data_IF_496856674039
#
_entry.id   IF_496856674039
#
_cell.length_a   1.000
_cell.length_b   1.000
_cell.length_c   1.000
_cell.angle_alpha   90.00
_cell.angle_beta   90.00
_cell.angle_gamma   90.00
#
_symmetry.space_group_name_H-M   'P 1'
#
loop_
_entity.id
_entity.type
_entity.pdbx_description
1 polymer ?
#
# COMPACT_ATOMS: atom_id res chain seq x y z
N UNK A 1 25.29 -16.55 28.96
CA UNK A 1 25.74 -15.31 28.44
C UNK A 1 25.75 -14.96 27.22
N UNK A 2 25.82 -13.38 27.61
CA UNK A 2 25.21 -12.81 26.16
C UNK A 2 26.57 -12.85 25.13
N UNK A 3 25.76 -13.08 24.01
CA UNK A 3 27.04 -13.32 22.99
C UNK A 3 26.75 -12.17 21.92
N UNK A 4 27.77 -11.56 21.32
CA UNK A 4 28.11 -10.60 20.46
C UNK A 4 28.16 -11.19 19.44
N UNK A 5 27.35 -10.94 18.28
CA UNK A 5 27.49 -10.85 17.09
C UNK A 5 27.03 -10.42 15.91
N UNK A 6 27.77 -9.18 15.85
CA UNK A 6 27.71 -8.25 14.56
C UNK A 6 27.39 -9.06 13.17
N UNK A 7 26.40 -9.19 12.68
CA UNK A 7 26.13 -9.51 11.33
C UNK A 7 26.83 -9.21 10.13
N UNK A 8 28.36 -9.53 10.43
CA UNK A 8 29.18 -8.80 9.03
C UNK A 8 30.33 -9.61 8.78
N UNK A 9 30.53 -10.81 9.73
CA UNK A 9 31.99 -11.91 9.10
C UNK A 9 31.88 -12.56 7.71
N UNK A 10 32.78 -12.55 7.55
CA UNK A 10 33.28 -13.18 6.09
C UNK A 10 32.63 -14.97 6.35
N UNK A 11 31.95 -15.33 5.63
CA UNK A 11 31.69 -16.36 5.70
C UNK A 11 32.68 -17.94 6.12
N UNK A 12 34.10 -17.55 5.09
CA UNK A 12 35.17 -18.23 6.08
C UNK A 12 35.67 -17.89 7.40
N UNK A 13 34.99 -16.58 7.99
CA UNK A 13 35.83 -17.05 9.65
C UNK A 13 34.64 -17.87 9.91
N UNK A 14 33.09 -17.81 9.54
CA UNK A 14 32.09 -18.63 10.11
C UNK A 14 32.56 -20.20 10.19
N UNK A 15 32.56 -19.83 9.55
CA UNK A 15 33.00 -21.80 9.17
C UNK A 15 34.14 -22.02 10.04
N UNK A 16 35.24 -21.23 10.41
CA UNK A 16 36.45 -21.93 11.15
C UNK A 16 36.08 -22.00 12.50
N UNK A 17 34.90 -21.11 13.10
CA UNK A 17 34.52 -20.60 14.45
C UNK A 17 33.35 -22.06 14.68
N UNK A 18 32.66 -22.45 13.93
CA UNK A 18 31.63 -23.84 13.97
C UNK A 18 32.72 -24.95 13.59
N UNK A 19 33.59 -24.71 13.32
CA UNK A 19 34.79 -25.97 13.45
C UNK A 19 35.55 -26.26 14.63
N UNK A 20 35.57 -25.17 15.48
CA UNK A 20 36.53 -24.82 16.90
C UNK A 20 35.56 -25.45 18.13
N UNK A 21 34.18 -25.59 17.75
CA UNK A 21 33.44 -25.95 18.87
C UNK A 21 33.13 -27.21 19.54
N UNK A 22 33.23 -27.53 20.30
CA UNK A 22 32.60 -28.96 21.42
C UNK A 22 31.49 -29.40 20.53
N UNK A 23 31.14 -30.38 20.33
CA UNK A 23 29.93 -31.19 19.67
C UNK A 23 28.85 -30.59 20.12
N UNK A 24 28.78 -30.77 21.40
CA UNK A 24 27.37 -30.76 22.57
C UNK A 24 26.96 -29.05 22.61
N UNK A 25 27.84 -27.86 21.86
CA UNK A 25 27.74 -26.58 21.76
C UNK A 25 27.72 -26.34 20.22
N UNK A 26 28.16 -27.15 19.40
CA UNK A 26 27.38 -27.16 18.00
C UNK A 26 26.65 -27.57 17.81
N UNK A 27 25.89 -28.71 18.56
CA UNK A 27 24.42 -29.57 18.18
C UNK A 27 23.59 -28.35 19.02
N UNK A 28 23.66 -27.68 19.98
CA UNK A 28 23.02 -26.64 20.57
C UNK A 28 22.93 -25.35 20.24
N UNK A 29 23.91 -24.73 19.40
CA UNK A 29 24.05 -23.67 18.77
C UNK A 29 23.27 -24.00 17.32
N UNK A 30 23.52 -25.11 16.42
CA UNK A 30 22.44 -25.44 14.95
C UNK A 30 21.19 -26.10 16.27
N UNK A 31 20.54 -26.49 16.71
CA UNK A 31 19.05 -26.14 17.25
C UNK A 31 18.76 -24.63 17.76
N UNK A 32 20.05 -23.96 18.06
CA UNK A 32 18.74 -22.67 18.56
C UNK A 32 18.58 -21.65 17.11
N UNK A 33 19.69 -21.98 15.87
CA UNK A 33 19.49 -21.37 14.89
C UNK A 33 18.17 -21.98 13.80
N UNK A 34 17.81 -23.63 14.43
CA UNK A 34 16.80 -23.67 13.57
C UNK A 34 15.44 -23.34 14.16
N UNK A 35 15.84 -23.69 15.52
CA UNK A 35 14.13 -23.05 16.35
C UNK A 35 13.96 -21.19 15.97
N UNK A 36 15.40 -20.59 15.56
CA UNK A 36 15.05 -18.71 15.19
C UNK A 36 14.69 -19.10 13.80
N UNK A 37 15.08 -20.21 13.00
CA UNK A 37 15.25 -20.22 11.40
C UNK A 37 13.56 -20.57 11.44
N UNK A 38 12.76 -21.40 12.37
CA UNK A 38 11.79 -21.70 12.23
C UNK A 38 10.40 -20.55 12.65
N UNK A 39 11.00 -20.14 13.73
CA UNK A 39 10.23 -18.58 13.96
C UNK A 39 9.95 -17.43 13.22
N UNK A 40 11.00 -17.59 12.47
CA UNK A 40 11.56 -16.43 11.26
C UNK A 40 10.45 -16.95 9.97
N UNK A 41 10.73 -18.41 9.76
CA UNK A 41 9.84 -18.62 8.69
C UNK A 41 8.02 -18.76 8.97
N UNK A 42 7.51 -19.34 10.24
CA UNK A 42 6.58 -18.95 10.41
C UNK A 42 5.57 -17.41 10.86
N UNK A 43 6.90 -16.65 11.22
CA UNK A 43 6.83 -15.09 11.01
C UNK A 43 6.29 -14.69 9.29
N UNK A 44 7.22 -15.37 8.88
CA UNK A 44 7.17 -15.19 6.97
C UNK A 44 6.13 -15.70 6.50
N UNK A 45 5.94 -16.54 6.40
CA UNK A 45 4.60 -17.26 6.32
C UNK A 45 3.31 -16.45 6.84
N UNK A 46 3.45 -15.96 8.04
CA UNK A 46 1.69 -15.34 8.38
C UNK A 46 1.93 -14.02 7.62
N UNK A 47 3.26 -13.51 7.19
CA UNK A 47 3.24 -11.97 6.99
C UNK A 47 2.95 -12.04 5.40
N UNK A 48 2.48 -13.11 4.45
CA UNK A 48 2.07 -13.67 3.51
C UNK A 48 1.05 -13.02 3.46
N UNK A 49 0.14 -12.94 3.98
CA UNK A 49 -1.35 -12.73 3.52
C UNK A 49 -1.22 -11.54 4.45
N UNK A 50 -2.78 -10.78 4.14
CA UNK A 50 -2.79 -8.92 4.03
C UNK A 50 -2.87 -9.09 5.76
N UNK A 51 -3.88 -9.85 5.96
CA UNK A 51 -3.64 -9.69 7.91
C UNK A 51 -2.19 -9.89 8.46
N UNK A 52 -1.35 -10.68 8.39
CA UNK A 52 -0.53 -10.86 8.69
C UNK A 52 0.80 -9.69 8.51
N UNK A 53 0.39 -8.89 7.27
CA UNK A 53 1.18 -7.70 7.01
C UNK A 53 0.42 -6.38 7.73
N UNK A 54 -0.89 -6.24 8.19
CA UNK A 54 -1.05 -5.92 8.63
C UNK A 54 -0.85 -5.39 10.35
N UNK A 55 -0.94 -6.65 10.83
CA UNK A 55 -0.61 -6.98 12.12
C UNK A 55 0.85 -6.54 12.50
N UNK A 56 1.75 -6.88 11.51
CA UNK A 56 3.25 -6.46 11.61
C UNK A 56 3.79 -5.30 11.78
N UNK A 57 2.98 -4.30 10.21
CA UNK A 57 2.55 -2.90 10.20
C UNK A 57 2.22 -2.00 11.41
N UNK A 58 1.47 -2.70 11.99
CA UNK A 58 0.78 -1.83 13.40
C UNK A 58 1.64 -1.83 14.57
N UNK A 59 2.22 -3.40 14.89
CA UNK A 59 3.31 -4.45 15.34
C UNK A 59 4.62 -2.90 15.38
N UNK A 60 5.09 -2.57 14.37
CA UNK A 60 5.84 -1.62 13.85
C UNK A 60 5.73 -0.50 14.39
N UNK A 61 4.67 0.15 14.00
CA UNK A 61 3.85 1.73 14.15
C UNK A 61 3.66 1.56 15.84
N UNK A 62 3.17 0.83 16.69
CA UNK A 62 2.99 0.93 17.42
C UNK A 62 4.40 1.32 18.12
N UNK A 63 6.05 0.20 17.78
CA UNK A 63 7.09 0.18 18.27
C UNK A 63 7.57 1.53 18.34
N UNK A 64 7.66 2.30 16.95
CA UNK A 64 8.21 3.55 16.72
C UNK A 64 7.41 5.07 16.81
N UNK A 65 6.17 4.50 16.92
CA UNK A 65 5.36 6.41 17.41
C UNK A 65 5.63 6.54 18.50
N UNK A 66 5.63 5.66 19.96
CA UNK A 66 5.74 6.21 21.39
C UNK A 66 6.10 7.30 21.35
N UNK A 67 5.97 7.92 22.47
CA UNK A 67 7.08 9.11 23.27
C UNK A 67 8.65 8.30 23.39
N UNK A 68 9.56 9.05 22.63
CA UNK A 68 11.00 7.78 23.10
C UNK A 68 11.51 7.50 21.60
N UNK A 69 10.32 6.91 21.22
CA UNK A 69 10.57 5.95 19.89
C UNK A 69 11.00 4.52 20.40
N UNK A 70 12.07 3.78 19.51
CA UNK A 70 12.47 2.28 20.06
C UNK A 70 13.35 2.79 20.77
N UNK A 71 14.23 3.90 21.38
CA UNK A 71 14.71 4.01 22.40
C UNK A 71 14.02 4.44 23.84
N UNK A 72 12.90 4.27 24.05
CA UNK A 72 12.58 4.37 25.15
C UNK A 72 12.06 2.86 25.64
N UNK A 73 11.97 1.94 25.28
CA UNK A 73 12.28 0.61 25.10
C UNK A 73 13.52 -0.01 25.34
N UNK A 74 14.63 0.33 24.76
CA UNK A 74 16.16 0.03 24.83
C UNK A 74 16.77 1.23 25.85
N UNK A 75 16.94 0.86 26.93
CA UNK A 75 18.25 1.42 27.68
C UNK A 75 18.97 0.68 27.09
N UNK A 76 19.92 1.85 26.78
CA UNK A 76 21.03 1.32 25.19
C UNK A 76 21.56 0.19 25.67
N UNK A 77 21.81 -1.01 24.44
CA UNK A 77 22.73 -1.80 23.86
C UNK A 77 22.14 -1.64 22.06
N UNK A 78 23.41 -1.70 21.39
CA UNK A 78 23.73 -1.67 19.97
C UNK A 78 23.06 -2.88 19.71
N UNK A 79 22.61 -2.82 18.34
CA UNK A 79 22.10 -4.26 17.80
C UNK A 79 21.08 -4.65 17.33
N UNK A 80 19.80 -3.91 16.56
CA UNK A 80 20.11 -3.97 14.95
C UNK A 80 20.01 -3.20 14.73
N UNK A 81 20.51 -2.39 14.12
CA UNK A 81 20.55 -2.00 12.23
C UNK A 81 20.06 -2.61 11.75
N UNK A 82 18.94 -2.63 11.44
CA UNK A 82 18.98 -3.67 9.94
C UNK A 82 19.21 -2.86 9.08
N UNK A 83 20.49 -2.75 9.26
CA UNK A 83 21.35 -1.81 7.88
C UNK A 83 20.78 -3.22 6.49
N UNK A 84 20.22 -2.45 5.85
CA UNK A 84 19.80 -3.08 4.37
C UNK A 84 21.05 -3.07 3.88
N UNK A 85 21.88 -4.07 3.55
CA UNK A 85 22.96 -4.20 2.66
C UNK A 85 23.18 -3.35 1.58
N UNK A 86 23.76 -2.07 1.45
CA UNK A 86 24.05 -1.04 0.54
C UNK A 86 24.37 -1.97 -0.95
N UNK A 87 24.31 -2.91 -1.23
CA UNK A 87 24.85 -3.94 -2.35
C UNK A 87 23.65 -3.69 -2.89
N UNK A 88 22.20 -3.89 -2.91
CA UNK A 88 20.83 -4.09 -3.08
C UNK A 88 20.45 -3.03 -3.41
N UNK A 89 21.02 -1.43 -4.00
CA UNK A 89 19.66 -0.18 -4.23
C UNK A 89 19.83 -0.42 -5.58
N UNK A 90 18.56 0.45 -6.05
CA UNK A 90 18.18 0.51 -7.00
C UNK A 90 18.91 1.53 -8.23
N UNK A 91 19.38 0.87 -9.49
CA UNK A 91 20.20 1.27 -10.18
C UNK A 91 19.14 2.75 -10.20
N UNK A 92 20.85 3.97 -10.30
CA UNK A 92 19.99 5.15 -10.19
C UNK A 92 19.52 5.86 -11.60
N UNK A 93 18.21 5.89 -12.45
CA UNK A 93 17.19 6.10 -13.21
C UNK A 93 17.10 7.52 -13.59
N UNK A 94 16.98 8.53 -14.58
CA UNK A 94 16.32 8.99 -14.40
C UNK A 94 14.98 8.96 -14.49
N UNK A 95 14.44 9.64 -13.63
CA UNK A 95 12.93 9.34 -13.42
C UNK A 95 12.54 9.87 -14.59
N UNK A 96 11.30 9.04 -15.62
CA UNK A 96 10.26 8.96 -16.74
C UNK A 96 8.82 9.84 -15.76
N UNK A 97 8.29 10.50 -16.80
CA UNK A 97 7.47 11.41 -16.50
C UNK A 97 5.94 10.03 -16.29
N UNK A 98 4.70 10.56 -15.49
CA UNK A 98 3.47 9.70 -15.20
C UNK A 98 3.29 9.36 -16.25
N UNK A 99 2.80 10.60 -17.49
CA UNK A 99 2.38 10.60 -18.78
C UNK A 99 2.93 9.43 -19.59
N UNK A 100 4.37 8.46 -19.48
CA UNK A 100 4.90 7.98 -20.32
C UNK A 100 4.94 6.44 -19.70
N UNK A 101 4.60 6.51 -18.22
CA UNK A 101 4.59 5.28 -17.18
C UNK A 101 3.12 4.64 -17.80
N UNK A 102 3.51 3.42 -17.51
CA UNK A 102 1.90 2.00 -17.51
C UNK A 102 1.45 1.85 -16.27
N UNK A 103 -0.23 1.70 -15.75
CA UNK A 103 -0.62 1.59 -14.59
C UNK A 103 -0.20 0.01 -14.52
N UNK A 104 0.04 -0.23 -12.92
CA UNK A 104 0.59 -1.63 -12.52
C UNK A 104 -0.18 -1.83 -11.42
N UNK A 105 -0.78 -3.49 -11.13
CA UNK A 105 -1.52 -3.90 -9.49
C UNK A 105 0.23 -4.83 -8.72
N UNK A 106 -0.79 -4.66 -7.51
CA UNK A 106 0.80 -5.24 -6.64
C UNK A 106 0.37 -6.59 -6.89
N UNK A 107 -0.18 -7.26 -7.55
CA UNK A 107 -0.37 -8.77 -8.01
C UNK A 107 0.90 -9.00 -8.93
N UNK A 108 1.10 -8.25 -9.81
CA UNK A 108 2.16 -7.83 -11.04
C UNK A 108 3.55 -7.96 -10.10
N UNK A 109 4.18 -7.28 -9.05
CA UNK A 109 5.39 -7.11 -8.60
C UNK A 109 5.92 -8.36 -8.71
N UNK A 110 7.06 -8.38 -8.88
CA UNK A 110 8.05 -9.63 -9.01
C UNK A 110 9.51 -8.94 -8.27
N UNK A 111 9.80 -10.29 -7.38
CA UNK A 111 10.74 -9.74 -6.48
C UNK A 111 11.79 -9.79 -7.21
N UNK A 112 12.68 -9.29 -6.45
CA UNK A 112 13.84 -8.54 -6.52
C UNK A 112 14.05 -7.64 -7.99
N UNK A 113 13.48 -7.79 -8.23
CA UNK A 113 13.02 -6.48 -9.66
C UNK A 113 12.19 -5.23 -9.84
N UNK A 114 13.05 -4.59 -10.58
CA UNK A 114 12.55 -3.14 -10.70
C UNK A 114 11.56 -3.11 -12.23
N UNK A 115 10.45 -2.72 -11.73
CA UNK A 115 9.19 -2.72 -12.84
C UNK A 115 9.48 -1.84 -14.07
N UNK A 116 10.17 -1.21 -14.52
CA UNK A 116 10.88 0.36 -15.69
C UNK A 116 9.02 -0.05 -16.22
N UNK A 117 9.02 1.13 -16.80
CA UNK A 117 8.15 1.55 -17.34
C UNK A 117 6.54 1.63 -16.54
N UNK A 118 6.49 1.55 -15.53
CA UNK A 118 5.56 1.01 -14.63
C UNK A 118 5.54 2.22 -13.67
N UNK A 119 4.11 1.95 -12.94
CA UNK A 119 3.69 3.01 -12.18
C UNK A 119 2.89 2.37 -10.93
N UNK A 120 2.61 2.12 -9.98
CA UNK A 120 1.63 1.62 -9.19
C UNK A 120 1.08 2.85 -8.48
N UNK A 121 -0.40 3.04 -8.27
CA UNK A 121 -1.25 3.95 -7.59
C UNK A 121 -1.62 3.29 -6.57
N UNK A 122 -2.51 4.32 -5.35
CA UNK A 122 -3.58 3.70 -4.44
C UNK A 122 -3.66 4.73 -3.40
N UNK A 123 -4.03 4.28 -2.45
CA UNK A 123 -4.04 4.92 -1.11
C UNK A 123 -3.65 4.97 0.36
N UNK A 124 -2.51 5.29 0.86
CA UNK A 124 -1.94 5.26 2.19
C UNK A 124 -3.59 4.35 2.90
N UNK A 125 -2.77 2.88 3.29
CA UNK A 125 -3.93 2.31 3.69
C UNK A 125 -3.75 2.39 5.47
N UNK A 126 -4.40 1.38 6.24
CA UNK A 126 -5.03 0.58 7.98
C UNK A 126 -4.61 2.36 7.95
N UNK A 127 -3.02 2.98 8.54
CA UNK A 127 -2.87 3.97 9.59
C UNK A 127 -2.30 5.24 8.55
N UNK A 128 -1.66 6.10 9.51
CA UNK A 128 -0.57 6.91 8.72
C UNK A 128 0.43 6.57 8.65
N UNK A 129 1.49 6.83 7.57
CA UNK A 129 3.10 6.55 7.91
C UNK A 129 3.57 6.97 8.79
N UNK A 130 4.59 6.44 9.44
CA UNK A 130 5.85 6.71 10.21
C UNK A 130 7.05 6.32 9.89
N UNK A 131 8.31 7.55 10.75
CA UNK A 131 9.26 6.97 10.45
C UNK A 131 9.73 6.03 11.39
N UNK A 132 10.85 4.97 10.50
CA UNK A 132 11.21 3.53 11.44
C UNK A 132 12.88 3.87 11.51
N UNK A 133 13.50 2.73 11.37
CA UNK A 133 15.12 2.69 11.61
C UNK A 133 15.66 3.90 10.86
N UNK A 134 15.60 3.69 9.70
CA UNK A 134 16.32 4.43 8.41
C UNK A 134 15.20 4.56 7.36
N UNK A 135 13.98 4.71 7.18
CA UNK A 135 13.33 5.13 6.12
C UNK A 135 11.85 5.48 6.86
N UNK A 136 11.09 6.27 5.94
CA UNK A 136 9.41 5.99 6.00
C UNK A 136 8.87 4.75 5.55
N UNK A 137 7.90 4.41 6.47
CA UNK A 137 7.35 2.83 6.28
C UNK A 137 5.69 3.42 6.40
N UNK A 138 4.88 2.65 5.27
CA UNK A 138 3.78 2.76 4.94
C UNK A 138 2.97 1.47 4.27
N UNK A 139 1.37 1.37 4.11
CA UNK A 139 0.95 0.57 3.45
C UNK A 139 0.18 1.36 2.48
N UNK A 140 0.53 0.78 1.32
CA UNK A 140 -0.41 1.02 -0.23
C UNK A 140 -1.63 0.15 -0.16
N UNK A 141 -2.50 0.45 -0.84
CA UNK A 141 -4.03 -0.49 -0.69
C UNK A 141 -3.88 0.37 -2.39
N UNK A 142 -3.95 -0.84 -3.17
CA UNK A 142 -3.66 -0.53 -4.76
C UNK A 142 -5.05 -0.44 -5.17
N UNK A 143 -5.45 -0.18 -6.40
CA UNK A 143 -6.94 -0.28 -7.16
C UNK A 143 -7.58 -1.35 -6.83
N UNK A 144 -7.33 -2.77 -6.57
CA UNK A 144 -7.67 -3.79 -6.33
C UNK A 144 -8.01 -4.18 -5.16
N UNK A 145 -8.01 -3.31 -3.96
CA UNK A 145 -8.12 -3.50 -2.51
C UNK A 145 -6.59 -4.61 -1.91
N UNK A 146 -5.60 -4.66 -2.31
CA UNK A 146 -4.41 -5.31 -2.47
C UNK A 146 -3.32 -4.66 -1.74
N UNK A 147 -2.70 -4.89 -0.62
CA UNK A 147 -1.67 -4.34 0.14
C UNK A 147 -0.66 -4.77 -0.24
N UNK A 148 0.49 -3.56 -0.12
CA UNK A 148 2.02 -3.59 -0.21
C UNK A 148 2.50 -2.73 1.05
N UNK A 149 3.80 -3.05 1.30
CA UNK A 149 4.67 -2.38 2.25
C UNK A 149 5.83 -1.70 1.63
N UNK A 150 5.77 -0.22 1.91
CA UNK A 150 6.65 0.57 1.20
C UNK A 150 7.63 1.64 2.07
N UNK A 151 8.71 1.07 1.85
CA UNK A 151 9.54 1.73 2.42
C UNK A 151 10.57 2.72 1.83
N UNK A 152 10.69 4.32 2.31
CA UNK A 152 11.22 5.59 1.65
C UNK A 152 12.14 5.95 2.13
N UNK A 153 13.09 6.08 1.37
CA UNK A 153 14.51 6.41 2.01
C UNK A 153 14.49 8.26 1.78
N UNK A 154 15.36 8.94 2.57
CA UNK A 154 16.08 10.46 1.87
C UNK A 154 15.00 11.58 1.87
N UNK A 155 13.66 10.68 2.51
CA UNK A 155 12.31 11.67 2.87
C UNK A 155 12.90 12.81 3.62
N UNK A 156 13.51 12.79 4.78
CA UNK A 156 13.60 13.58 5.69
C UNK A 156 14.99 14.19 6.44
N UNK A 157 15.46 14.76 6.57
CA UNK A 157 17.17 15.08 7.02
C UNK A 157 16.99 14.30 7.94
N UNK A 158 18.54 13.64 8.04
CA UNK A 158 19.25 12.70 8.90
C UNK A 158 19.02 13.42 10.29
N UNK A 159 19.67 14.88 10.60
CA UNK A 159 19.83 15.42 11.33
C UNK A 159 18.31 15.89 12.43
N UNK A 160 17.54 16.00 12.06
CA UNK A 160 16.31 15.79 12.58
C UNK A 160 15.89 14.95 13.68
N UNK A 161 15.25 15.74 15.09
CA UNK A 161 15.10 14.34 15.99
C UNK A 161 13.79 13.70 15.42
N UNK A 162 13.63 12.36 16.43
CA UNK A 162 12.67 11.24 16.04
C UNK A 162 10.98 11.88 15.60
N UNK A 163 11.02 12.65 17.14
CA UNK A 163 9.97 13.50 16.48
C UNK A 163 8.99 14.45 15.78
N UNK A 164 10.22 15.26 15.22
CA UNK A 164 10.32 16.10 13.73
C UNK A 164 9.95 14.78 12.72
N UNK A 165 11.15 13.83 12.68
CA UNK A 165 10.95 13.14 11.58
C UNK A 165 9.25 12.04 11.32
N UNK A 166 8.64 11.94 12.51
CA UNK A 166 7.17 11.24 12.79
C UNK A 166 6.02 12.60 12.51
N UNK A 167 6.80 13.39 13.06
CA UNK A 167 5.38 14.72 12.17
C UNK A 167 5.53 14.90 10.94
N UNK A 168 6.71 14.90 10.15
CA UNK A 168 6.63 15.19 8.80
C UNK A 168 6.13 13.95 7.74
N UNK A 169 6.36 12.37 8.43
CA UNK A 169 6.04 11.51 7.60
C UNK A 169 4.40 11.40 7.90
N UNK A 170 4.00 11.48 8.34
CA UNK A 170 2.78 11.66 8.86
C UNK A 170 1.92 12.37 8.42
N UNK A 171 2.45 13.56 8.51
CA UNK A 171 1.65 14.67 7.57
C UNK A 171 1.98 14.49 5.91
N UNK A 172 3.03 14.27 5.57
CA UNK A 172 3.09 13.25 4.35
C UNK A 172 2.16 12.78 3.67
N UNK A 173 2.13 11.47 4.46
CA UNK A 173 1.71 10.27 4.16
C UNK A 173 0.23 10.45 5.53
N UNK A 174 -0.64 11.24 5.09
CA UNK A 174 -1.89 10.49 6.53
C UNK A 174 -2.56 9.42 5.51
N UNK A 175 -3.02 8.69 6.41
CA UNK A 175 -4.18 7.42 5.68
C UNK A 175 -5.53 7.91 5.16
N UNK A 176 -5.00 7.07 3.80
CA UNK A 176 -6.66 8.36 2.68
C UNK A 176 -5.66 8.69 2.16
N UNK A 177 -4.49 9.14 1.68
CA UNK A 177 -3.85 9.81 0.80
C UNK A 177 -3.32 9.28 -0.43
N UNK A 178 -4.00 9.70 -1.40
CA UNK A 178 -3.48 8.69 -2.77
C UNK A 178 -2.19 9.36 -3.30
N UNK A 179 -1.30 8.30 -3.34
CA UNK A 179 0.25 8.14 -3.51
C UNK A 179 0.29 7.10 -4.87
N UNK A 180 1.62 8.10 -5.78
CA UNK A 180 2.30 6.91 -6.90
C UNK A 180 3.33 6.67 -6.44
N UNK A 181 4.22 5.31 -7.19
CA UNK A 181 4.77 4.82 -6.64
C UNK A 181 5.45 4.60 -8.49
N UNK A 182 6.73 5.91 -8.86
CA UNK A 182 7.38 5.19 -9.89
C UNK A 182 8.43 4.24 -10.15
N UNK A 183 8.35 3.40 -11.22
CA UNK A 183 9.54 2.01 -11.29
C UNK A 183 9.25 1.42 -10.20
N UNK A 184 8.59 0.82 -9.43
CA UNK A 184 8.52 0.05 -8.16
C UNK A 184 9.77 -0.75 -8.06
N UNK A 185 10.54 -1.05 -7.40
CA UNK A 185 11.78 -2.18 -6.85
C UNK A 185 11.05 -3.36 -5.52
N UNK A 186 10.80 -4.29 -6.21
CA UNK A 186 10.10 -5.11 -5.22
C UNK A 186 11.15 -6.03 -4.38
N UNK A 187 11.46 -5.58 -3.32
CA UNK A 187 12.65 -6.47 -2.83
C UNK A 187 12.17 -7.21 -1.59
N UNK A 188 13.13 -8.19 -1.36
CA UNK A 188 13.36 -9.45 -0.33
C UNK A 188 13.91 -8.58 0.41
N UNK A 189 13.37 -8.29 1.87
CA UNK A 189 14.32 -7.82 3.06
C UNK A 189 15.38 -9.24 3.70
N UNK A 190 15.94 -8.65 5.00
CA UNK A 190 17.00 -9.51 5.56
C UNK A 190 15.95 -9.94 6.07
N UNK A 191 15.13 -9.84 6.82
CA UNK A 191 13.69 -10.83 7.68
C UNK A 191 13.16 -11.57 6.72
N UNK A 192 13.33 -11.69 5.43
CA UNK A 192 12.73 -12.67 4.35
C UNK A 192 11.02 -12.01 3.79
N UNK A 193 10.60 -10.63 4.50
CA UNK A 193 9.27 -10.31 4.41
C UNK A 193 9.85 -9.30 2.93
N UNK A 194 8.97 -9.50 2.20
CA UNK A 194 8.31 -8.26 1.13
C UNK A 194 8.04 -7.03 1.01
N UNK A 195 8.51 -6.29 0.28
CA UNK A 195 7.93 -4.62 0.10
C UNK A 195 8.41 -3.64 -1.17
N UNK A 196 8.14 -2.71 -1.25
CA UNK A 196 9.09 -1.87 -1.93
C UNK A 196 9.54 -0.89 -1.53
N UNK A 197 10.80 -0.82 -1.70
CA UNK A 197 11.83 -0.04 -2.32
C UNK A 197 12.07 1.48 -2.39
N UNK A 198 11.60 2.45 -1.75
CA UNK A 198 11.99 3.47 -2.94
C UNK A 198 13.32 4.33 -2.18
N UNK A 199 14.22 4.24 -2.81
CA UNK A 199 15.41 5.01 -2.73
C UNK A 199 15.64 6.38 -2.60
N UNK A 200 14.60 7.44 -3.75
CA UNK A 200 14.38 8.57 -3.87
C UNK A 200 13.43 9.32 -3.72
N UNK A 201 13.37 10.08 -2.23
CA UNK A 201 11.78 10.91 -1.97
C UNK A 201 11.20 11.28 -3.33
N UNK A 202 11.60 11.49 -4.45
CA UNK A 202 10.82 11.61 -5.95
C UNK A 202 10.12 10.74 -6.50
N UNK A 203 10.75 9.62 -6.63
CA UNK A 203 10.51 7.71 -7.22
C UNK A 203 8.88 7.86 -5.92
N UNK A 204 8.42 8.80 -5.58
CA UNK A 204 6.98 8.59 -5.08
C UNK A 204 6.57 10.35 -4.46
N UNK A 205 5.47 10.25 -4.92
CA UNK A 205 4.21 11.49 -5.21
C UNK A 205 2.84 11.06 -4.86
N UNK A 206 2.09 12.50 -4.46
CA UNK A 206 0.93 12.60 -4.00
C UNK A 206 0.48 12.18 -5.78
N UNK A 207 -0.78 11.56 -5.76
CA UNK A 207 -1.06 10.87 -7.06
C UNK A 207 -2.42 12.24 -6.99
N UNK A 208 -2.09 13.22 -8.36
CA UNK A 208 -3.02 14.49 -8.87
C UNK A 208 -4.03 14.10 -9.11
N UNK A 209 -3.83 12.98 -10.43
CA UNK A 209 -5.12 12.53 -11.26
C UNK A 209 -5.94 11.49 -10.59
N UNK A 210 -5.99 11.32 -9.23
CA UNK A 210 -7.25 9.95 -8.88
C UNK A 210 -8.54 10.61 -9.50
N UNK A 211 -8.79 9.35 -9.94
CA UNK A 211 -10.23 9.41 -10.55
C UNK A 211 -11.61 9.61 -9.33
N UNK A 212 -12.24 10.25 -9.86
CA UNK A 212 -13.49 10.98 -8.45
C UNK A 212 -15.36 10.93 -9.20
N UNK A 213 -14.95 10.45 -11.10
CA UNK A 213 -15.92 10.12 -11.38
C UNK A 213 -15.90 8.91 -12.15
N UNK A 214 -17.26 8.81 -12.87
CA UNK A 214 -17.34 7.57 -13.89
C UNK A 214 -16.23 7.71 -15.21
N UNK A 215 -16.01 8.82 -15.52
CA UNK A 215 -15.09 9.16 -16.72
C UNK A 215 -13.81 8.76 -16.81
N UNK A 216 -13.54 9.34 -15.52
CA UNK A 216 -11.96 9.41 -15.34
C UNK A 216 -11.74 7.73 -14.34
N UNK A 217 -12.63 6.92 -13.74
CA UNK A 217 -12.36 5.67 -13.74
C UNK A 217 -12.32 4.85 -14.73
N UNK A 218 -13.10 5.17 -15.75
CA UNK A 218 -12.80 4.12 -17.21
C UNK A 218 -11.62 4.42 -18.16
N UNK A 219 -11.53 5.72 -17.48
CA UNK A 219 -10.43 6.35 -18.52
C UNK A 219 -9.15 5.69 -17.74
N UNK A 220 -9.02 5.06 -16.52
CA UNK A 220 -7.88 4.38 -15.56
C UNK A 220 -8.32 3.09 -15.81
N UNK A 221 -9.47 2.48 -16.03
CA UNK A 221 -9.56 1.28 -16.48
C UNK A 221 -9.32 0.65 -18.07
N UNK A 222 -9.16 1.85 -18.67
CA UNK A 222 -8.69 1.72 -20.00
C UNK A 222 -6.87 1.53 -20.12
N UNK A 223 -6.13 2.52 -19.57
CA UNK A 223 -4.68 2.66 -19.40
C UNK A 223 -4.60 1.19 -18.66
N UNK A 224 -5.32 0.56 -17.75
CA UNK A 224 -4.93 -0.60 -17.37
C UNK A 224 -5.27 -2.03 -18.48
N UNK A 225 -6.01 -2.00 -18.61
CA UNK A 225 -6.46 -2.52 -19.97
C UNK A 225 -5.44 -2.81 -21.22
N UNK A 226 -4.93 -1.70 -21.53
CA UNK A 226 -3.79 -1.46 -22.38
C UNK A 226 -2.87 -2.35 -22.25
N UNK A 227 -2.26 -3.02 -20.73
CA UNK A 227 -1.11 -3.36 -20.48
C UNK A 227 -1.32 -4.89 -19.65
N UNK A 228 -2.71 -5.89 -20.24
CA UNK A 228 -3.18 -6.66 -20.35
C UNK A 228 -1.72 -7.64 -20.27
N UNK A 229 -1.81 -8.04 -19.57
CA UNK A 229 -0.67 -9.64 -18.71
C UNK A 229 -1.05 -10.75 -18.63
N UNK A 230 -0.36 -11.71 -18.66
CA UNK A 230 -1.10 -12.89 -17.82
C UNK A 230 -1.07 -13.05 -16.52
N UNK A 231 -0.09 -12.02 -15.93
CA UNK A 231 -0.46 -12.04 -14.30
C UNK A 231 -1.23 -11.30 -13.47
N UNK A 232 -1.61 -10.28 -14.44
CA UNK A 232 -3.01 -8.82 -13.86
C UNK A 232 -4.34 -9.90 -14.28
N UNK A 233 -4.62 -10.45 -15.33
CA UNK A 233 -5.86 -11.46 -15.90
C UNK A 233 -6.77 -10.16 -15.80
N UNK A 234 -6.44 -8.96 -16.49
CA UNK A 234 -7.40 -7.72 -16.06
C UNK A 234 -7.99 -7.20 -15.04
N UNK A 235 -7.54 -7.66 -13.55
CA UNK A 235 -8.17 -7.10 -12.49
C UNK A 235 -8.13 -5.45 -11.67
N UNK A 236 -6.94 -5.38 -12.37
CA UNK A 236 -6.91 -3.86 -12.48
C UNK A 236 -8.12 -3.04 -13.50
N UNK A 237 -8.44 -3.45 -14.48
CA UNK A 237 -9.39 -2.82 -15.56
C UNK A 237 -10.60 -2.99 -14.86
N UNK A 238 -10.98 -4.35 -14.34
CA UNK A 238 -12.20 -4.72 -13.44
C UNK A 238 -12.41 -4.07 -12.28
N UNK A 239 -11.42 -3.28 -11.80
CA UNK A 239 -11.62 -3.13 -10.27
C UNK A 239 -12.16 -1.76 -10.64
N UNK A 240 -11.25 -1.21 -11.82
CA UNK A 240 -11.39 0.80 -12.19
C UNK A 240 -12.73 0.69 -12.57
N UNK A 241 -13.17 -0.40 -13.41
CA UNK A 241 -14.74 -0.24 -13.58
C UNK A 241 -15.71 -0.78 -12.93
N UNK A 242 -15.52 -1.23 -11.86
CA UNK A 242 -16.33 -1.19 -10.49
C UNK A 242 -16.80 0.34 -10.11
N UNK A 243 -14.93 0.67 -9.20
CA UNK A 243 -15.22 1.72 -8.97
C UNK A 243 -16.26 3.19 -9.87
N UNK A 244 -15.90 2.51 -11.15
CA UNK A 244 -16.74 3.18 -11.91
C UNK A 244 -18.46 3.80 -12.04
N UNK A 245 -19.18 2.00 -11.86
CA UNK A 245 -20.17 1.90 -11.60
C UNK A 245 -20.93 2.35 -9.95
N UNK A 246 -19.64 2.09 -9.08
CA UNK A 246 -20.08 2.88 -7.60
C UNK A 246 -20.21 3.97 -8.08
N UNK A 247 -19.48 5.21 -8.74
CA UNK A 247 -19.24 6.46 -8.38
C UNK A 247 -20.52 6.73 -9.14
N UNK A 248 -21.53 6.46 -10.33
CA UNK A 248 -22.46 6.51 -10.50
C UNK A 248 -23.99 6.21 -9.78
N UNK A 249 -23.59 5.37 -8.98
CA UNK A 249 -25.00 5.32 -7.96
C UNK A 249 -25.51 6.32 -7.29
N UNK A 250 -24.77 7.22 -6.89
CA UNK A 250 -26.14 8.71 -5.85
C UNK A 250 -26.88 9.39 -7.08
N UNK A 251 -26.26 9.34 -8.38
CA UNK A 251 -27.13 9.86 -9.98
C UNK A 251 -28.40 9.25 -9.99
N UNK A 252 -27.61 7.91 -9.80
CA UNK A 252 -29.19 6.57 -10.33
C UNK A 252 -30.31 6.54 -9.44
N UNK A 253 -30.03 6.60 -8.57
CA UNK A 253 -30.53 6.33 -7.00
C UNK A 253 -31.44 8.00 -6.92
N UNK A 254 -30.80 9.43 -7.32
CA UNK A 254 -31.87 10.66 -7.47
C UNK A 254 -32.59 10.17 -8.70
N UNK A 255 -32.08 9.84 -10.00
CA UNK A 255 -33.25 9.70 -11.16
C UNK A 255 -34.05 8.90 -11.10
N UNK A 256 -33.88 7.66 -9.77
CA UNK A 256 -34.86 6.85 -9.80
C UNK A 256 -35.88 7.56 -8.99
N UNK A 257 -35.25 8.33 -7.81
CA UNK A 257 -36.30 8.94 -6.85
C UNK A 257 -37.34 10.23 -7.81
N UNK A 258 -37.12 10.86 -8.84
CA UNK A 258 -37.31 11.73 -9.57
C UNK A 258 -38.47 11.02 -10.35
N UNK A 259 -38.13 9.85 -10.64
CA UNK A 259 -38.92 8.96 -11.56
C UNK A 259 -40.10 8.79 -10.86
N UNK A 260 -39.82 8.36 -9.26
CA UNK A 260 -41.25 8.19 -8.38
C UNK A 260 -41.85 9.18 -7.91
N UNK A 261 -41.24 10.42 -8.02
CA UNK A 261 -42.40 11.48 -7.29
C UNK A 261 -42.95 12.20 -8.90
N UNK A 262 -42.49 11.76 -9.67
CA UNK A 262 -43.13 12.23 -11.17
C UNK A 262 -44.44 11.42 -11.80
N UNK A 263 -44.33 9.89 -11.52
CA UNK A 263 -45.34 8.63 -11.39
C UNK A 263 -46.16 8.68 -10.30
N UNK A 264 -46.11 9.26 -9.10
CA UNK A 264 -46.94 9.78 -7.75
C UNK A 264 -47.73 10.68 -8.34
N UNK A 265 -46.85 11.65 -8.68
CA UNK A 265 -47.35 13.09 -9.33
C UNK A 265 -48.60 12.62 -10.71
N UNK A 266 -48.56 11.75 -10.99
CA UNK A 266 -49.57 11.65 -12.05
C UNK A 266 -50.26 10.54 -11.50
N UNK A 267 -50.20 9.69 -10.72
CA UNK A 267 -50.68 8.75 -10.18
C UNK A 267 -52.11 9.43 -9.11
N UNK A 268 -52.22 10.75 -9.01
CA UNK A 268 -53.34 11.34 -8.15
C UNK A 268 -54.18 12.39 -9.14
N UNK A 269 -55.22 11.44 -9.55
CA UNK A 269 -56.46 12.02 -10.11
C UNK A 269 -56.82 12.97 -9.15
N UNK A 270 -56.90 14.90 -9.24
CA UNK A 270 -57.48 15.90 -9.11
C UNK A 270 -59.17 15.12 -8.55
N UNK A 271 -59.78 15.06 -7.74
CA UNK A 271 -60.90 14.74 -7.25
C UNK A 271 -61.25 16.29 -6.79
N UNK A 272 -61.49 16.94 -8.39
CA UNK A 272 -62.47 18.29 -8.54
C UNK A 272 -62.45 18.67 -9.78
N UNK A 273 -63.56 18.62 -9.98
CA UNK A 273 -64.74 19.24 -10.66
C UNK A 273 -65.04 19.57 -11.89
N UNK A 274 -66.12 18.76 -12.59
CA UNK A 274 -67.26 19.23 -12.99
C UNK A 274 -68.06 19.14 -13.76
N UNK A 275 -69.58 18.30 -13.31
CA UNK A 275 -70.82 18.36 -14.16
C UNK A 275 -70.71 19.63 -14.48
N UNK A 276 -71.05 19.42 -16.35
CA UNK A 276 -71.59 20.34 -17.15
C UNK A 276 -72.52 19.74 -18.41
N UNK A 277 -73.45 19.50 -17.76
CA UNK A 277 -73.99 19.20 -18.99
C UNK A 277 -74.89 20.25 -19.65
N UNK A 278 -74.48 19.52 -20.94
CA UNK A 278 -75.09 20.26 -21.93
C UNK A 278 -76.19 21.63 -22.01
N UNK A 279 -75.74 22.37 -22.40
CA UNK A 279 -76.75 23.88 -22.72
C UNK A 279 -76.08 24.41 -23.88
N UNK A 280 -76.58 23.55 -24.52
CA UNK A 280 -76.96 24.51 -26.35
C UNK A 280 -78.19 24.41 -26.41
N UNK A 281 -78.82 25.71 -26.85
CA UNK A 281 -80.11 26.31 -27.09
C UNK A 281 -80.50 25.89 -28.28
N UNK A 282 -81.58 25.70 -28.58
CA UNK A 282 -82.82 26.03 -29.72
C UNK A 282 -83.82 25.77 -29.54
N UNK A 283 -84.44 27.22 -30.02
CA UNK A 283 -85.87 27.21 -30.10
C UNK A 283 -87.25 26.25 -30.91
N UNK A 284 -88.13 25.88 -30.27
CA UNK A 284 -89.21 26.42 -30.49
C UNK A 284 -90.44 25.88 -29.94
#
# INVERSE_FOLDING_TARGET
MAFPFQMGLESTKMMEFLASLPEEELENFLQSVNDTADEFHEQNLQSKTQEGLIERFKKMRTKFTRPGGVYADLGFDAVTRIAFTSADAKPKTNMRSLRTLKPMIVKELDAGTTHYGRYLCGFVAIDDAFFGVSSASLLLEDVTGRLVEIAVYGLVDANLSSHEKLYIVGHKFPKGHPIVVFEPFYKVRMDGSLGIRVEQATEIAPWQDVPTDMVTWKKLGNDFFSVLNTQNEGCGALACYQQAIQAMQPELCTYLELQLILTRRISKPGSASRQLLLRTGLNQ
#
